data_IF_348773593539
#
_entry.id   IF_348773593539
#
_cell.length_a   1.000
_cell.length_b   1.000
_cell.length_c   1.000
_cell.angle_alpha   90.00
_cell.angle_beta   90.00
_cell.angle_gamma   90.00
#
_symmetry.space_group_name_H-M   'P 1'
#
loop_
_entity.id
_entity.type
_entity.pdbx_description
1 polymer ?
#
# COMPACT_ATOMS: atom_id res chain seq x y z
N UNK A 1 -86.16 -30.87 24.78
CA UNK A 1 -85.25 -29.11 24.78
C UNK A 1 -84.00 -29.80 25.29
N UNK A 2 -82.99 -29.77 24.56
CA UNK A 2 -80.95 -29.18 24.46
C UNK A 2 -80.30 -29.49 23.26
N UNK A 3 -80.03 -28.62 23.02
CA UNK A 3 -79.56 -28.23 21.80
C UNK A 3 -77.82 -28.21 21.60
N UNK A 4 -77.37 -29.33 21.14
CA UNK A 4 -75.81 -29.44 21.61
C UNK A 4 -74.92 -28.97 20.61
N UNK A 5 -74.16 -27.59 20.37
CA UNK A 5 -73.46 -27.30 19.71
C UNK A 5 -71.97 -27.79 19.43
N UNK A 6 -71.64 -28.31 18.15
CA UNK A 6 -70.67 -28.66 18.47
C UNK A 6 -69.87 -27.78 17.73
N UNK A 7 -68.61 -27.12 18.34
CA UNK A 7 -67.85 -26.39 18.15
C UNK A 7 -66.15 -27.21 17.07
N UNK A 8 -66.18 -26.86 16.01
CA UNK A 8 -64.86 -27.02 15.12
C UNK A 8 -64.13 -26.49 15.56
N UNK A 9 -62.94 -26.75 16.01
CA UNK A 9 -61.73 -26.39 16.23
C UNK A 9 -60.73 -26.45 14.77
N UNK A 10 -60.68 -25.41 13.62
CA UNK A 10 -60.01 -25.49 12.79
C UNK A 10 -58.73 -24.99 13.14
N UNK A 11 -57.73 -26.16 13.69
CA UNK A 11 -56.13 -25.48 13.74
C UNK A 11 -55.79 -25.46 11.96
N UNK A 12 -55.44 -23.87 12.07
CA UNK A 12 -54.29 -23.76 11.04
C UNK A 12 -53.15 -23.22 11.58
N UNK A 13 -52.23 -24.33 11.02
CA UNK A 13 -50.85 -24.37 10.89
C UNK A 13 -50.29 -23.58 10.55
N UNK A 14 -49.92 -22.19 10.66
CA UNK A 14 -48.79 -21.19 10.09
C UNK A 14 -47.55 -22.01 9.95
N UNK A 15 -47.26 -22.16 9.04
CA UNK A 15 -45.79 -22.56 8.62
C UNK A 15 -45.04 -21.21 8.17
N UNK A 16 -44.73 -20.06 9.34
CA UNK A 16 -43.72 -19.18 9.32
C UNK A 16 -42.03 -19.75 8.69
N UNK A 17 -42.11 -19.51 6.95
CA UNK A 17 -40.88 -19.88 6.44
C UNK A 17 -39.64 -18.66 6.79
N UNK A 18 -38.78 -18.83 8.08
CA UNK A 18 -37.69 -17.97 8.43
C UNK A 18 -37.06 -17.96 6.58
N UNK A 19 -36.75 -17.31 5.71
CA UNK A 19 -35.86 -17.47 4.82
C UNK A 19 -34.41 -16.75 5.14
N UNK A 20 -33.57 -17.60 5.71
CA UNK A 20 -32.74 -17.50 5.80
C UNK A 20 -31.94 -16.34 4.66
N UNK A 21 -31.90 -15.46 4.65
CA UNK A 21 -31.47 -14.40 3.66
C UNK A 21 -29.87 -14.21 4.07
N UNK A 22 -28.82 -15.37 3.33
CA UNK A 22 -27.43 -15.66 3.93
C UNK A 22 -26.81 -13.61 2.99
N UNK A 23 -26.73 -13.11 3.99
CA UNK A 23 -25.67 -12.22 3.59
C UNK A 23 -25.13 -12.05 3.40
N UNK A 24 -24.59 -12.34 2.03
CA UNK A 24 -23.01 -12.53 1.23
C UNK A 24 -22.30 -11.37 2.03
N UNK A 25 -21.35 -11.40 3.08
CA UNK A 25 -20.49 -10.47 3.36
C UNK A 25 -19.85 -9.52 2.31
N UNK A 26 -20.09 -9.04 1.86
CA UNK A 26 -19.30 -8.16 0.80
C UNK A 26 -17.63 -8.19 1.42
N UNK A 27 -16.79 -9.18 0.48
CA UNK A 27 -15.29 -8.18 1.40
C UNK A 27 -15.17 -7.31 1.39
N UNK A 28 -14.61 -6.39 2.54
CA UNK A 28 -14.24 -5.20 2.24
C UNK A 28 -13.25 -4.76 1.98
N UNK A 29 -13.46 -4.07 0.78
CA UNK A 29 -12.23 -3.06 0.53
C UNK A 29 -11.04 -2.82 0.93
N UNK A 30 -10.22 -2.98 0.50
CA UNK A 30 -8.67 -2.76 1.93
C UNK A 30 -8.39 -1.77 0.81
N UNK A 31 -7.65 -0.82 1.46
CA UNK A 31 -7.24 0.32 1.02
C UNK A 31 -6.26 0.60 1.76
N UNK A 32 -4.84 0.51 0.56
CA UNK A 32 -3.29 0.43 1.18
C UNK A 32 -3.02 1.92 0.65
N UNK A 33 -2.30 2.91 1.72
CA UNK A 33 -1.40 3.91 1.63
C UNK A 33 0.20 3.57 1.14
N UNK A 34 0.82 3.62 -0.16
CA UNK A 34 1.91 3.45 -0.20
C UNK A 34 2.77 4.06 -0.40
N UNK A 35 3.71 4.70 0.71
CA UNK A 35 4.81 5.81 0.62
C UNK A 35 5.90 5.81 -0.15
N UNK A 36 6.20 6.09 -1.20
CA UNK A 36 7.70 5.95 -1.38
C UNK A 36 8.27 7.45 -2.36
N UNK A 37 9.83 6.97 -2.72
CA UNK A 37 10.49 8.27 -3.27
C UNK A 37 9.92 8.37 -4.58
N UNK A 38 10.31 9.65 -5.23
CA UNK A 38 9.47 9.52 -6.43
C UNK A 38 10.16 9.13 -7.27
N UNK A 39 11.57 8.46 -7.78
CA UNK A 39 11.74 7.55 -8.81
C UNK A 39 11.22 6.07 -9.30
N UNK A 40 10.43 5.70 -8.07
CA UNK A 40 9.80 4.44 -8.24
C UNK A 40 7.85 4.95 -8.08
N UNK A 41 8.10 6.02 -9.20
CA UNK A 41 6.21 5.93 -9.10
C UNK A 41 5.75 5.01 -9.99
N UNK A 42 5.86 4.88 -11.42
CA UNK A 42 5.73 4.51 -12.34
C UNK A 42 5.60 2.33 -12.20
N UNK A 43 6.93 2.51 -11.36
CA UNK A 43 6.90 0.60 -10.59
C UNK A 43 5.76 0.95 -9.81
N UNK A 44 5.75 1.08 -8.73
CA UNK A 44 4.65 1.39 -7.87
C UNK A 44 2.89 1.09 -8.63
N UNK A 45 3.00 2.31 -10.09
CA UNK A 45 1.66 2.24 -10.56
C UNK A 45 1.50 0.85 -11.13
N UNK A 46 2.54 -0.14 -11.57
CA UNK A 46 2.28 -1.04 -12.23
C UNK A 46 2.30 -2.36 -11.05
N UNK A 47 3.35 -2.55 -9.92
CA UNK A 47 2.97 -3.20 -9.18
C UNK A 47 2.15 -3.42 -8.49
N UNK A 48 1.14 -2.23 -7.82
CA UNK A 48 -0.13 -2.24 -7.56
C UNK A 48 -1.25 -2.87 -8.02
N UNK A 49 -1.04 -2.66 -9.57
CA UNK A 49 -2.41 -3.25 -10.40
C UNK A 49 -2.23 -4.86 -10.39
N UNK A 50 -0.70 -5.14 -10.51
CA UNK A 50 -0.77 -6.67 -10.52
C UNK A 50 -0.57 -7.29 -9.62
N UNK A 51 -0.37 -6.74 -8.24
CA UNK A 51 -1.03 -7.23 -6.68
C UNK A 51 -2.43 -7.02 -6.67
N UNK A 52 -2.75 -6.30 -7.10
CA UNK A 52 -4.42 -6.33 -6.71
C UNK A 52 -5.27 -7.65 -7.63
N UNK A 53 -4.77 -8.04 -8.78
CA UNK A 53 -5.20 -9.18 -9.38
C UNK A 53 -4.97 -10.26 -8.70
N UNK A 54 -3.45 -10.13 -8.45
CA UNK A 54 -3.03 -11.38 -7.58
C UNK A 54 -3.52 -11.64 -6.49
N UNK A 55 -4.00 -10.58 -5.56
CA UNK A 55 -4.50 -10.80 -4.26
C UNK A 55 -6.29 -11.14 -4.62
N UNK A 56 -6.92 -10.96 -5.79
CA UNK A 56 -8.40 -11.14 -5.56
C UNK A 56 -8.14 -12.46 -6.34
N UNK A 57 -7.32 -13.17 -6.67
CA UNK A 57 -7.44 -14.35 -7.00
C UNK A 57 -7.29 -15.27 -6.06
N UNK A 58 -6.45 -15.38 -5.47
CA UNK A 58 -5.95 -15.69 -4.21
C UNK A 58 -6.72 -15.79 -2.92
N UNK A 59 -7.42 -14.50 -2.55
CA UNK A 59 -8.23 -14.17 -1.76
C UNK A 59 -9.93 -14.27 -1.70
N UNK A 60 -9.89 -13.69 -3.07
CA UNK A 60 -11.37 -12.88 -3.26
C UNK A 60 -11.58 -12.09 -2.48
N UNK A 61 -10.38 -11.23 -2.26
CA UNK A 61 -10.84 -9.98 -1.76
C UNK A 61 -10.22 -9.23 -2.79
N UNK A 62 -11.03 -7.96 -2.75
CA UNK A 62 -10.27 -6.89 -3.51
C UNK A 62 -9.08 -5.99 -2.55
N UNK A 63 -8.39 -5.40 -3.23
CA UNK A 63 -7.57 -3.87 -2.36
C UNK A 63 -7.40 -3.21 -3.87
N UNK A 64 -7.52 -1.90 -3.30
CA UNK A 64 -7.38 -0.73 -3.44
C UNK A 64 -5.89 0.16 -3.17
N UNK A 65 -5.44 0.71 -3.56
CA UNK A 65 -4.30 1.58 -3.69
C UNK A 65 -3.86 3.12 -3.60
N UNK A 66 -4.16 3.81 -2.60
CA UNK A 66 -3.43 5.39 -2.83
C UNK A 66 -1.85 5.23 -2.89
N UNK A 67 -1.18 5.83 -3.33
CA UNK A 67 0.25 6.38 -3.42
C UNK A 67 0.34 7.85 -3.30
N UNK A 68 1.15 7.73 -1.69
CA UNK A 68 2.23 9.38 -2.15
C UNK A 68 3.25 9.53 -2.33
N UNK A 69 4.04 9.83 -3.65
CA UNK A 69 5.29 10.37 -3.81
C UNK A 69 6.17 11.14 -4.09
N UNK A 70 7.34 11.36 -3.52
CA UNK A 70 8.03 13.19 -3.74
C UNK A 70 9.54 12.33 -2.91
N UNK A 71 10.37 13.48 -2.56
CA UNK A 71 11.55 13.45 -2.28
C UNK A 71 11.13 12.37 -1.11
N UNK A 72 12.93 11.38 -0.91
CA UNK A 72 12.99 10.13 0.03
C UNK A 72 12.84 10.71 1.85
N UNK A 73 13.68 12.11 2.15
CA UNK A 73 13.82 12.28 3.29
C UNK A 73 11.86 13.17 3.81
N UNK A 74 11.34 13.55 2.78
CA UNK A 74 10.14 14.68 2.58
C UNK A 74 8.99 13.43 3.20
N UNK A 75 9.24 12.76 2.46
CA UNK A 75 8.12 10.89 2.86
C UNK A 75 8.24 10.81 3.54
N UNK A 76 9.38 10.15 4.75
CA UNK A 76 9.76 10.19 6.35
C UNK A 76 9.28 11.07 6.90
N UNK A 77 9.53 12.36 6.66
CA UNK A 77 8.93 13.54 7.34
C UNK A 77 7.62 13.60 7.50
N UNK A 78 6.92 13.27 6.53
CA UNK A 78 5.75 12.99 6.18
C UNK A 78 4.47 11.96 7.15
N UNK A 79 5.02 10.76 6.94
CA UNK A 79 5.13 9.71 8.03
C UNK A 79 5.23 10.20 9.03
N UNK A 80 6.32 10.52 9.50
CA UNK A 80 6.85 10.97 10.94
C UNK A 80 5.39 12.26 11.76
N UNK A 81 4.92 13.10 10.46
CA UNK A 81 4.60 14.23 11.14
C UNK A 81 2.83 13.64 10.98
N UNK A 82 2.22 12.15 10.88
CA UNK A 82 1.49 11.72 11.16
C UNK A 82 0.77 11.12 9.57
N UNK A 83 1.12 10.92 8.68
CA UNK A 83 0.79 10.62 7.55
C UNK A 83 0.81 9.08 7.97
N UNK A 84 -0.59 8.37 7.45
CA UNK A 84 -0.90 6.87 8.13
C UNK A 84 -0.41 6.04 6.82
N UNK A 85 0.64 5.45 6.45
CA UNK A 85 1.64 4.80 5.55
C UNK A 85 1.14 3.34 6.15
N UNK A 86 0.48 2.25 5.25
CA UNK A 86 0.93 1.27 5.72
C UNK A 86 1.79 0.92 4.56
N UNK A 87 2.65 0.77 3.88
CA UNK A 87 3.68 0.34 3.40
C UNK A 87 5.13 1.76 3.01
N UNK A 88 5.46 1.41 3.40
CA UNK A 88 6.82 2.64 3.12
C UNK A 88 7.91 2.12 2.32
N UNK A 89 8.30 2.90 1.49
CA UNK A 89 9.60 2.74 0.29
C UNK A 89 10.56 3.68 -0.09
N UNK A 90 11.30 3.91 1.03
CA UNK A 90 12.17 5.08 0.69
C UNK A 90 13.78 5.10 0.11
N UNK A 91 14.15 6.02 -0.16
CA UNK A 91 15.52 5.59 -1.23
C UNK A 91 17.19 5.13 0.13
N UNK A 92 17.17 6.22 1.45
CA UNK A 92 17.83 5.53 2.31
C UNK A 92 16.99 5.12 3.29
N UNK A 93 18.05 4.46 3.85
CA UNK A 93 17.70 3.36 5.35
C UNK A 93 17.99 4.49 6.23
N UNK A 94 18.83 5.45 6.19
CA UNK A 94 18.72 7.14 7.43
C UNK A 94 16.87 7.28 7.17
N UNK A 95 16.52 7.48 6.20
CA UNK A 95 14.94 7.97 6.37
C UNK A 95 13.89 6.57 7.02
N UNK A 96 14.05 5.69 6.51
CA UNK A 96 13.62 4.53 7.20
C UNK A 96 13.64 4.65 9.03
N UNK A 97 15.51 4.96 9.21
CA UNK A 97 15.56 5.60 10.80
C UNK A 97 14.86 6.27 11.49
N UNK A 98 14.57 7.57 10.63
CA UNK A 98 13.64 8.40 11.22
C UNK A 98 12.20 7.90 11.92
N UNK A 99 11.76 7.49 10.71
CA UNK A 99 10.37 6.80 11.04
C UNK A 99 10.39 6.00 12.71
N UNK A 100 11.72 5.22 12.60
CA UNK A 100 11.92 4.42 13.65
C UNK A 100 11.83 4.93 15.06
N UNK A 101 12.66 6.08 14.89
CA UNK A 101 12.68 6.65 16.04
C UNK A 101 11.54 7.81 16.36
N UNK A 102 10.87 7.37 15.63
CA UNK A 102 9.40 8.09 16.14
C UNK A 102 8.52 7.12 16.40
N UNK A 103 8.95 5.69 16.78
CA UNK A 103 7.96 4.52 17.42
C UNK A 103 7.13 3.92 15.99
N UNK A 104 6.63 4.38 15.37
CA UNK A 104 6.00 4.10 13.90
C UNK A 104 6.66 2.54 13.13
N UNK A 105 7.77 2.69 13.29
CA UNK A 105 8.35 1.38 12.77
C UNK A 105 9.43 0.42 13.69
N UNK A 106 9.02 -0.74 13.82
CA UNK A 106 10.12 -1.22 14.61
C UNK A 106 11.22 -1.35 14.72
N UNK A 107 12.06 -1.55 15.42
CA UNK A 107 13.73 -1.03 15.68
C UNK A 107 14.01 -2.60 14.94
N UNK A 108 15.24 -2.59 14.14
CA UNK A 108 15.33 -4.22 13.23
C UNK A 108 14.56 -4.48 12.20
N UNK A 109 13.82 -3.73 11.21
CA UNK A 109 13.36 -3.89 10.58
C UNK A 109 14.05 -4.28 9.02
N UNK A 110 15.12 -4.44 9.02
CA UNK A 110 16.41 -4.34 8.38
C UNK A 110 16.12 -6.09 8.51
N UNK A 111 15.98 -6.93 9.35
CA UNK A 111 16.23 -8.16 9.48
C UNK A 111 14.60 -8.99 8.61
N UNK A 112 13.57 -7.93 8.99
CA UNK A 112 12.39 -8.68 8.47
C UNK A 112 12.21 -8.81 7.23
N UNK A 113 12.73 -8.92 5.96
CA UNK A 113 13.10 -9.21 4.87
C UNK A 113 14.22 -9.73 4.84
N UNK A 114 14.74 -10.13 2.85
CA UNK A 114 15.56 -10.57 2.70
C UNK A 114 16.36 -9.44 2.66
N UNK A 115 17.66 -9.06 1.60
CA UNK A 115 18.41 -8.26 1.14
C UNK A 115 18.50 -7.13 2.09
N UNK A 116 18.56 -6.89 3.51
CA UNK A 116 18.09 -6.12 4.70
C UNK A 116 16.80 -4.86 4.19
N UNK A 117 15.46 -5.93 3.86
CA UNK A 117 14.36 -5.18 3.47
C UNK A 117 14.26 -4.44 2.23
N UNK A 118 15.49 -4.67 1.43
CA UNK A 118 15.52 -3.65 0.05
C UNK A 118 15.30 -4.19 -1.10
N UNK A 119 13.64 -4.49 -1.33
CA UNK A 119 13.24 -5.28 -2.57
C UNK A 119 13.97 -4.22 -3.80
N UNK A 120 14.61 -3.62 -4.05
CA UNK A 120 15.46 -3.29 -5.27
C UNK A 120 16.91 -2.60 -5.00
N UNK A 121 17.61 -2.31 -6.30
CA UNK A 121 18.16 -1.51 -6.01
C UNK A 121 18.48 -0.97 -6.98
N UNK A 122 19.30 0.86 -6.57
CA UNK A 122 18.94 1.94 -7.71
C UNK A 122 20.97 2.18 -7.66
N UNK A 123 21.03 3.07 -8.92
CA UNK A 123 22.27 3.60 -8.61
C UNK A 123 22.19 5.56 -9.27
N UNK A 124 22.94 5.95 -8.68
CA UNK A 124 23.34 7.50 -9.23
C UNK A 124 23.62 7.73 -10.65
N UNK A 125 22.99 8.38 -11.29
CA UNK A 125 23.88 8.75 -12.43
C UNK A 125 24.01 9.90 -12.90
N UNK A 126 25.11 10.25 -13.51
CA UNK A 126 25.22 11.85 -14.57
C UNK A 126 24.50 11.84 -15.53
N UNK A 127 23.43 12.97 -15.15
CA UNK A 127 22.79 13.15 -16.72
C UNK A 127 23.82 14.70 -17.54
N UNK A 128 24.16 14.52 -18.80
CA UNK A 128 24.91 15.52 -18.93
C UNK A 128 23.96 15.64 -20.31
N UNK A 129 24.69 17.26 -20.70
CA UNK A 129 23.81 17.81 -22.92
C UNK A 129 24.84 16.17 -23.41
N UNK A 130 23.91 16.53 -24.43
CA UNK A 130 24.31 15.58 -25.30
C UNK A 130 25.52 15.42 -26.06
N UNK A 131 26.73 14.91 -26.29
CA UNK A 131 27.73 14.72 -26.54
C UNK A 131 28.79 15.16 -25.07
N UNK A 132 27.83 14.74 -23.89
CA UNK A 132 28.93 15.36 -22.56
C UNK A 132 30.07 16.69 -23.24
N UNK A 133 30.16 17.58 -23.43
CA UNK A 133 30.57 18.92 -23.77
C UNK A 133 31.57 19.54 -22.64
N UNK A 134 31.69 18.86 -21.17
CA UNK A 134 31.84 19.40 -20.17
C UNK A 134 32.82 18.24 -19.88
N UNK A 135 32.33 17.16 -20.60
CA UNK A 135 33.29 15.81 -20.59
C UNK A 135 33.39 15.56 -18.81
N UNK A 136 32.05 15.07 -18.09
CA UNK A 136 31.72 14.55 -17.07
C UNK A 136 31.79 12.96 -17.23
N UNK A 137 32.52 12.38 -16.12
CA UNK A 137 32.84 11.07 -15.91
C UNK A 137 32.67 10.66 -14.21
N UNK A 138 33.28 11.69 -13.50
CA UNK A 138 33.61 11.51 -11.87
C UNK A 138 33.05 12.33 -11.18
N UNK A 139 32.41 12.09 -10.06
CA UNK A 139 32.45 13.49 -9.46
C UNK A 139 33.01 14.42 -9.19
N UNK A 140 34.40 14.44 -9.11
CA UNK A 140 35.39 15.48 -9.01
C UNK A 140 34.94 16.18 -10.04
N UNK A 141 34.67 15.72 -11.16
CA UNK A 141 34.61 16.95 -12.56
C UNK A 141 33.27 17.67 -12.20
N UNK A 142 32.65 17.50 -11.06
CA UNK A 142 31.61 18.67 -11.31
C UNK A 142 32.05 19.65 -10.21
N UNK A 143 33.10 19.63 -9.59
CA UNK A 143 33.92 20.69 -9.02
C UNK A 143 34.80 21.78 -9.91
N UNK A 144 34.87 20.86 -11.36
CA UNK A 144 35.02 22.05 -11.99
C UNK A 144 34.77 23.04 -12.49
N UNK A 145 36.00 24.53 -12.81
CA UNK A 145 35.69 25.91 -13.32
C UNK A 145 34.71 25.42 -14.60
N UNK A 146 33.39 26.39 -14.30
CA UNK A 146 32.55 26.30 -15.74
C UNK A 146 31.76 24.85 -15.83
N UNK A 147 31.73 24.68 -14.86
CA UNK A 147 30.72 23.59 -14.28
C UNK A 147 29.55 23.76 -13.70
N UNK A 148 28.07 23.88 -13.71
CA UNK A 148 27.07 24.44 -13.14
C UNK A 148 25.88 23.26 -13.16
N UNK A 149 25.58 22.65 -12.03
CA UNK A 149 24.96 21.58 -11.33
C UNK A 149 23.49 22.15 -11.04
#
# INVERSE_FOLDING_TARGET
MKTQFKALFSAALLATGIAFTATTAQAADREFLNVSYDATREFYDEFNKSFGAYWKVRTGHTVSFKQSHGGSGKQARSVVDGLQADVVTLALANDIEEIVKSGQIQSGWQKEFPHNSAPYTSTIVFMVRKGNPKHIKDWSDLTKPGVQI
#
